data_IF_895378244625
#
_entry.id   IF_895378244625
#
_cell.length_a   1.000
_cell.length_b   1.000
_cell.length_c   1.000
_cell.angle_alpha   90.00
_cell.angle_beta   90.00
_cell.angle_gamma   90.00
#
_symmetry.space_group_name_H-M   'P 1'
#
loop_
_entity.id
_entity.type
_entity.pdbx_description
1 polymer ?
#
# COMPACT_ATOMS: atom_id res chain seq x y z
N UNK A 1 -14.15 -7.63 25.11
CA UNK A 1 -12.58 -6.45 25.03
C UNK A 1 -12.42 -7.08 23.65
N UNK A 2 -12.36 -6.25 22.35
CA UNK A 2 -11.26 -6.20 21.27
C UNK A 2 -10.03 -5.89 21.88
N UNK A 3 -9.34 -6.50 21.69
CA UNK A 3 -7.67 -6.57 21.02
C UNK A 3 -7.42 -5.94 19.83
N UNK A 4 -7.53 -4.48 19.61
CA UNK A 4 -7.40 -4.21 18.65
C UNK A 4 -5.82 -4.12 18.70
N UNK A 5 -5.18 -5.65 17.31
CA UNK A 5 -3.93 -5.61 17.47
C UNK A 5 -2.80 -3.97 17.07
N UNK A 6 -2.74 -2.98 17.80
CA UNK A 6 -1.91 -2.36 17.98
C UNK A 6 -0.52 -2.97 18.01
N UNK A 7 0.07 -2.61 16.71
CA UNK A 7 1.46 -2.83 16.36
C UNK A 7 2.21 -1.80 16.34
N UNK A 8 2.36 -1.45 18.11
CA UNK A 8 3.20 -0.39 18.33
C UNK A 8 4.58 -0.24 19.29
N UNK A 9 4.56 -1.43 19.45
CA UNK A 9 6.20 -1.27 20.46
C UNK A 9 7.45 -1.90 19.32
N UNK A 10 7.47 -1.93 18.22
CA UNK A 10 8.30 -2.88 17.32
C UNK A 10 10.08 -2.48 17.33
N UNK A 11 10.88 -2.50 17.67
CA UNK A 11 12.11 -1.96 18.01
C UNK A 11 12.82 -1.80 16.31
N UNK A 12 13.42 -0.21 16.29
CA UNK A 12 14.11 -0.05 14.38
C UNK A 12 14.63 -1.96 14.22
N UNK A 13 15.63 -2.40 14.70
CA UNK A 13 16.11 -3.87 14.21
C UNK A 13 14.88 -4.67 14.30
N UNK A 14 13.99 -4.88 14.72
CA UNK A 14 12.75 -5.69 14.26
C UNK A 14 11.88 -5.36 13.33
N UNK A 15 11.79 -4.43 13.20
CA UNK A 15 11.17 -3.57 11.59
C UNK A 15 12.11 -4.01 10.73
N UNK A 16 13.52 -3.34 10.44
CA UNK A 16 14.56 -4.16 9.51
C UNK A 16 13.96 -5.19 8.99
N UNK A 17 14.06 -6.36 10.14
CA UNK A 17 14.31 -7.69 10.18
C UNK A 17 12.87 -8.16 9.55
N UNK A 18 11.59 -7.71 9.61
CA UNK A 18 10.53 -7.65 9.07
C UNK A 18 10.32 -7.03 7.55
N UNK A 19 11.07 -6.12 7.23
CA UNK A 19 11.34 -5.45 6.07
C UNK A 19 11.73 -6.98 5.33
N UNK A 20 12.97 -7.21 5.77
CA UNK A 20 13.67 -8.02 4.77
C UNK A 20 12.75 -9.51 5.02
N UNK A 21 12.30 -10.08 5.72
CA UNK A 21 11.03 -11.24 5.44
C UNK A 21 10.33 -10.50 4.45
N UNK A 22 9.49 -9.69 4.72
CA UNK A 22 8.68 -9.04 3.38
C UNK A 22 8.94 -9.40 1.89
N UNK A 23 10.34 -8.87 2.24
CA UNK A 23 10.86 -8.52 0.52
C UNK A 23 11.33 -10.15 0.26
N UNK A 24 11.73 -10.90 0.78
CA UNK A 24 11.92 -12.79 0.67
C UNK A 24 10.80 -13.69 0.33
N UNK A 25 9.02 -12.66 0.61
CA UNK A 25 7.91 -13.30 0.57
C UNK A 25 7.65 -12.57 -0.41
N UNK A 26 7.78 -11.33 -1.22
CA UNK A 26 7.73 -10.72 -2.44
C UNK A 26 8.29 -11.42 -3.69
N UNK A 27 9.88 -11.92 -3.42
CA UNK A 27 10.52 -12.56 -4.28
C UNK A 27 9.69 -13.85 -4.85
N UNK A 28 9.30 -15.00 -3.61
CA UNK A 28 8.72 -16.26 -3.19
C UNK A 28 7.49 -15.61 -4.27
N UNK A 29 6.49 -15.07 -3.75
CA UNK A 29 5.39 -14.88 -4.45
C UNK A 29 6.20 -14.55 -6.20
N UNK A 30 5.89 -13.92 -6.28
CA UNK A 30 6.77 -13.08 -7.93
C UNK A 30 7.24 -14.72 -8.61
N UNK A 31 8.04 -15.26 -7.94
CA UNK A 31 9.20 -16.22 -8.79
C UNK A 31 8.26 -17.72 -9.21
N UNK A 32 7.05 -18.02 -8.11
CA UNK A 32 5.98 -18.86 -8.01
C UNK A 32 4.95 -18.46 -9.14
N UNK A 33 4.42 -17.45 -9.26
CA UNK A 33 3.91 -16.92 -10.37
C UNK A 33 4.16 -16.77 -11.65
N UNK A 34 5.98 -16.32 -11.96
CA UNK A 34 6.24 -16.68 -13.14
C UNK A 34 5.90 -15.32 -13.75
N UNK A 35 5.96 -14.09 -12.89
CA UNK A 35 4.81 -12.86 -13.68
C UNK A 35 4.79 -12.13 -12.45
N UNK A 36 5.12 -10.63 -12.83
CA UNK A 36 4.72 -9.66 -11.17
C UNK A 36 6.44 -8.61 -11.54
N UNK A 37 6.04 -7.33 -10.84
CA UNK A 37 7.07 -6.82 -10.80
C UNK A 37 7.58 -6.41 -9.59
N UNK A 38 9.30 -7.23 -9.56
CA UNK A 38 9.87 -7.34 -8.03
C UNK A 38 10.55 -5.94 -7.85
N UNK A 39 11.05 -5.34 -8.72
CA UNK A 39 11.68 -4.02 -8.24
C UNK A 39 11.04 -2.80 -7.92
N UNK A 40 9.79 -2.49 -8.28
CA UNK A 40 9.04 -1.65 -7.50
C UNK A 40 9.09 -2.54 -5.86
N UNK A 41 8.53 -3.66 -6.21
CA UNK A 41 8.07 -3.99 -5.11
C UNK A 41 9.02 -3.92 -3.86
N UNK A 42 10.50 -4.64 -3.81
CA UNK A 42 11.50 -4.29 -3.32
C UNK A 42 11.95 -2.67 -3.14
N UNK A 43 11.61 -2.17 -4.01
CA UNK A 43 12.23 -0.43 -3.84
C UNK A 43 10.90 0.17 -2.53
N UNK A 44 9.65 -0.16 -2.41
CA UNK A 44 9.00 0.23 -1.68
C UNK A 44 9.10 -0.41 -0.32
N UNK A 45 9.58 -1.90 -0.26
CA UNK A 45 9.54 -2.30 0.74
C UNK A 45 9.87 -1.93 2.17
N UNK A 46 10.77 -1.14 2.89
CA UNK A 46 10.68 -0.26 3.82
C UNK A 46 10.14 0.41 4.61
N UNK A 47 9.03 1.20 3.68
CA UNK A 47 8.06 2.29 4.27
C UNK A 47 6.98 1.75 4.22
N UNK A 48 6.44 0.30 3.75
CA UNK A 48 5.32 0.27 3.18
C UNK A 48 5.28 -1.09 4.49
N UNK A 49 6.34 -1.74 5.01
CA UNK A 49 6.16 -2.43 5.74
C UNK A 49 6.25 -1.36 7.22
N UNK A 50 6.96 -0.52 7.15
CA UNK A 50 7.03 0.54 8.34
C UNK A 50 5.40 0.95 8.40
N UNK A 51 4.55 1.45 7.29
CA UNK A 51 3.32 1.90 7.69
C UNK A 51 2.82 0.55 7.86
N UNK A 52 2.30 -0.70 7.77
CA UNK A 52 1.67 -1.62 8.03
C UNK A 52 2.07 -2.49 9.56
N UNK A 53 3.63 -2.36 10.00
CA UNK A 53 3.62 -2.86 11.32
C UNK A 53 4.05 -1.70 12.35
N UNK A 54 4.28 -0.46 12.37
CA UNK A 54 4.23 0.67 13.33
C UNK A 54 3.37 1.88 13.60
N UNK A 55 3.09 1.96 12.31
CA UNK A 55 2.58 3.08 11.93
C UNK A 55 0.51 3.41 11.66
N UNK A 56 0.20 2.36 11.02
CA UNK A 56 -1.37 2.02 10.72
C UNK A 56 -2.02 1.27 11.87
N UNK A 57 -3.17 1.91 11.98
CA UNK A 57 -4.29 1.14 12.93
C UNK A 57 -4.95 0.70 12.15
N UNK A 58 -4.74 -0.65 12.30
CA UNK A 58 -5.71 -1.72 11.39
C UNK A 58 -6.14 -2.65 12.45
N UNK A 59 -7.65 -3.54 12.31
CA UNK A 59 -7.89 -4.41 13.07
C UNK A 59 -8.14 -5.83 11.43
N UNK A 60 -7.12 -6.83 11.30
CA UNK A 60 -7.48 -7.57 10.54
C UNK A 60 -8.33 -8.21 10.39
N UNK A 61 -9.19 -8.54 11.65
CA UNK A 61 -10.46 -9.31 11.70
C UNK A 61 -11.45 -8.49 11.75
N UNK A 62 -11.59 -7.00 11.45
CA UNK A 62 -12.44 -5.84 10.71
C UNK A 62 -11.82 -5.30 9.85
N UNK A 63 -11.33 -5.55 8.52
CA UNK A 63 -10.96 -5.50 7.26
C UNK A 63 -11.61 -4.26 6.63
N UNK A 64 -13.13 -3.75 7.26
CA UNK A 64 -13.80 -2.66 6.96
C UNK A 64 -13.78 -1.92 7.73
N UNK A 65 -13.60 -1.67 9.01
CA UNK A 65 -13.59 -1.20 10.35
C UNK A 65 -13.15 0.56 9.90
N UNK A 66 -14.17 1.42 10.03
CA UNK A 66 -14.32 2.61 9.14
C UNK A 66 -13.40 3.58 9.78
N UNK A 67 -12.43 3.62 11.12
CA UNK A 67 -11.88 4.06 11.50
C UNK A 67 -10.38 3.72 11.57
N UNK A 68 -10.41 2.63 10.83
CA UNK A 68 -8.86 1.71 10.23
C UNK A 68 -8.35 3.31 9.61
N UNK A 69 -6.88 3.21 9.48
CA UNK A 69 -6.01 3.84 8.67
C UNK A 69 -6.29 3.15 7.39
N UNK A 70 -6.18 3.90 6.64
CA UNK A 70 -5.92 3.36 4.29
C UNK A 70 -4.18 3.92 3.69
N UNK A 71 -4.21 2.46 3.04
CA UNK A 71 -3.10 2.59 2.37
C UNK A 71 -3.51 2.57 1.00
N UNK A 72 -2.86 3.06 0.46
CA UNK A 72 -3.13 3.72 -1.37
C UNK A 72 -2.10 3.04 -1.54
N UNK A 73 -1.88 2.27 -2.35
CA UNK A 73 -0.68 1.82 -3.60
C UNK A 73 -1.28 2.67 -5.29
N UNK A 74 -0.53 3.87 -5.52
CA UNK A 74 -0.95 4.15 -5.93
C UNK A 74 -0.55 3.73 -7.94
N UNK A 75 0.44 3.44 -7.35
CA UNK A 75 1.48 2.37 -8.51
C UNK A 75 1.31 0.92 -8.10
N UNK A 76 0.13 0.77 -8.56
CA UNK A 76 -0.17 -0.51 -7.96
C UNK A 76 -0.06 -1.62 -8.62
N UNK A 77 1.03 -2.10 -9.47
CA UNK A 77 1.84 -2.95 -9.62
C UNK A 77 2.63 -3.10 -8.89
N UNK A 78 2.99 -2.54 -7.29
CA UNK A 78 3.95 -2.98 -6.76
C UNK A 78 3.04 -3.95 -5.55
N UNK A 79 1.86 -4.51 -5.45
CA UNK A 79 0.70 -5.08 -4.73
C UNK A 79 1.39 -6.00 -4.15
N UNK A 80 2.72 -7.11 -4.67
CA UNK A 80 3.23 -7.83 -4.52
C UNK A 80 3.98 -7.30 -2.42
N UNK A 81 4.36 -6.01 -2.59
CA UNK A 81 4.96 -6.35 -0.85
C UNK A 81 3.31 -5.76 -0.25
N UNK A 82 2.42 -5.12 -0.83
CA UNK A 82 1.35 -4.73 -0.04
C UNK A 82 0.55 -6.05 0.52
N UNK A 83 0.46 -7.29 -0.34
CA UNK A 83 -0.03 -8.58 -0.30
C UNK A 83 0.58 -9.16 0.86
N UNK A 84 1.97 -8.84 1.23
CA UNK A 84 2.93 -9.99 1.72
C UNK A 84 2.79 -9.15 3.67
N UNK A 85 2.85 -7.81 3.54
CA UNK A 85 2.41 -6.88 4.42
C UNK A 85 0.68 -7.74 5.16
N UNK A 86 -0.37 -7.67 4.82
CA UNK A 86 -1.45 -7.78 4.49
C UNK A 86 -1.59 -9.07 5.32
N UNK A 87 -0.82 -10.24 4.48
CA UNK A 87 -0.84 -11.63 5.13
C UNK A 87 -0.15 -11.75 6.10
N UNK A 88 1.25 -11.35 6.54
CA UNK A 88 1.27 -11.05 8.03
C UNK A 88 0.84 -10.86 8.94
N UNK A 89 0.42 -9.70 8.35
CA UNK A 89 -0.62 -8.78 9.90
C UNK A 89 -2.08 -9.49 9.62
N UNK A 90 -2.42 -10.41 9.05
CA UNK A 90 -3.64 -11.90 9.18
C UNK A 90 -4.72 -11.25 8.30
N UNK A 91 -5.01 -10.54 7.72
CA UNK A 91 -5.87 -9.96 7.03
C UNK A 91 -6.54 -11.44 6.19
N UNK A 92 -5.28 -12.14 5.58
CA UNK A 92 -5.62 -13.62 5.15
C UNK A 92 -4.40 -14.85 5.31
N UNK A 93 -4.38 -16.40 5.54
CA UNK A 93 -3.25 -16.68 5.48
C UNK A 93 -2.10 -16.53 4.72
N UNK A 94 -1.10 -16.95 5.00
CA UNK A 94 0.28 -16.38 3.92
C UNK A 94 0.27 -17.76 2.85
N UNK A 95 -0.55 -18.64 3.51
CA UNK A 95 -0.73 -19.45 1.88
C UNK A 95 -1.17 -19.50 0.58
N UNK A 96 -1.89 -17.95 0.90
CA UNK A 96 -2.91 -17.70 -0.04
C UNK A 96 -1.72 -16.77 -1.17
N UNK A 97 -0.51 -16.03 -0.61
CA UNK A 97 0.23 -15.78 -1.43
C UNK A 97 0.88 -16.54 -2.69
N UNK A 98 0.96 -17.86 -2.35
CA UNK A 98 1.47 -18.80 -3.57
C UNK A 98 0.21 -18.76 -5.11
N UNK A 99 -0.56 -17.95 -4.80
CA UNK A 99 -1.54 -18.07 -5.82
C UNK A 99 -1.48 -16.46 -6.34
N UNK A 100 -0.38 -15.88 -6.15
CA UNK A 100 -0.73 -14.62 -7.00
C UNK A 100 -0.64 -14.52 -8.56
N UNK A 101 -1.78 -13.85 -8.88
CA UNK A 101 -2.09 -14.08 -10.86
C UNK A 101 -2.37 -15.11 -11.12
N UNK A 102 -3.27 -15.90 -10.50
CA UNK A 102 -3.49 -17.09 -10.84
C UNK A 102 -4.95 -17.06 -10.99
N UNK A 103 -5.75 -17.53 -12.05
CA UNK A 103 -6.85 -17.40 -12.23
C UNK A 103 -7.66 -17.82 -11.23
N UNK A 104 -8.73 -17.09 -10.78
CA UNK A 104 -9.75 -17.38 -9.40
C UNK A 104 -9.11 -16.84 -8.38
N UNK A 105 -7.60 -16.18 -7.89
CA UNK A 105 -7.00 -15.81 -6.97
C UNK A 105 -7.76 -14.26 -6.38
N UNK A 106 -7.95 -14.24 -5.28
CA UNK A 106 -8.09 -12.54 -4.85
C UNK A 106 -6.54 -11.93 -4.86
N UNK A 107 -6.01 -12.42 -5.45
CA UNK A 107 -4.31 -11.87 -5.47
C UNK A 107 -3.90 -11.33 -7.03
N UNK A 108 -4.87 -10.20 -7.23
CA UNK A 108 -4.68 -9.57 -8.31
C UNK A 108 -3.11 -9.05 -8.73
N UNK A 109 -2.95 -8.83 -10.57
CA UNK A 109 -1.58 -8.39 -10.80
C UNK A 109 -1.64 -6.64 -10.24
N UNK A 110 -2.57 -6.35 -9.90
CA UNK A 110 -3.13 -5.01 -9.26
C UNK A 110 -3.97 -4.84 -8.00
N UNK A 111 -4.20 -4.04 -7.22
CA UNK A 111 -4.48 -4.48 -6.19
C UNK A 111 -5.96 -4.57 -6.17
N UNK A 112 -7.15 -4.66 -5.85
CA UNK A 112 -8.09 -5.30 -6.13
C UNK A 112 -9.54 -5.30 -4.67
N UNK A 113 -9.59 -3.89 -4.33
CA UNK A 113 -10.64 -3.83 -3.11
C UNK A 113 -12.22 -4.80 -3.20
N UNK A 114 -12.81 -5.21 -4.25
CA UNK A 114 -13.82 -6.03 -4.26
C UNK A 114 -13.33 -7.59 -3.90
N UNK A 115 -12.13 -7.86 -3.88
CA UNK A 115 -11.17 -9.03 -3.99
C UNK A 115 -10.65 -9.36 -2.26
N UNK A 116 -9.97 -8.62 -2.52
CA UNK A 116 -8.55 -8.78 -1.55
C UNK A 116 -8.94 -7.99 -0.31
N UNK A 117 -9.15 -8.67 1.21
CA UNK A 117 -9.50 -7.87 2.41
C UNK A 117 -8.32 -7.09 2.73
N UNK A 118 -8.50 -5.98 3.14
CA UNK A 118 -7.58 -4.93 3.55
C UNK A 118 -6.80 -3.75 2.57
N UNK A 119 -7.73 -4.07 1.17
CA UNK A 119 -6.81 -3.25 -0.23
C UNK A 119 -8.22 -2.00 0.02
N UNK A 120 -7.95 -0.74 0.46
CA UNK A 120 -8.94 0.57 0.12
C UNK A 120 -9.12 1.03 -1.01
N UNK A 121 -8.51 0.46 -2.51
CA UNK A 121 -9.35 1.14 -3.46
C UNK A 121 -8.27 0.04 -4.39
N UNK A 122 -8.91 -0.06 -5.44
CA UNK A 122 -8.35 -0.56 -6.77
C UNK A 122 -7.48 0.12 -7.47
N UNK A 123 -6.56 -0.01 -7.75
CA UNK A 123 -5.79 0.84 -8.09
C UNK A 123 -4.84 -0.05 -9.78
N UNK A 124 -3.65 0.86 -10.63
CA UNK A 124 -2.90 0.37 -11.44
C UNK A 124 -3.21 1.62 -12.64
N UNK A 125 -4.05 2.44 -12.36
CA UNK A 125 -3.68 3.44 -13.80
C UNK A 125 -3.08 4.38 -13.31
N UNK A 126 -1.93 4.35 -13.24
CA UNK A 126 -1.08 5.52 -12.57
C UNK A 126 -1.41 7.18 -12.79
N UNK A 127 -0.94 8.14 -12.09
CA UNK A 127 -1.23 9.15 -11.09
C UNK A 127 -3.07 9.21 -10.78
N UNK A 128 -4.15 8.11 -10.73
CA UNK A 128 -5.37 8.01 -10.24
C UNK A 128 -5.41 8.08 -8.39
N UNK A 129 -3.87 7.11 -8.14
CA UNK A 129 -4.29 6.59 -6.67
C UNK A 129 -4.10 8.15 -5.72
N UNK A 130 -3.61 8.81 -5.92
CA UNK A 130 -3.01 9.99 -5.19
C UNK A 130 -4.56 10.90 -5.27
N UNK A 131 -5.01 11.23 -6.55
CA UNK A 131 -6.23 11.93 -6.00
C UNK A 131 -7.76 11.11 -5.23
N UNK A 132 -7.94 9.50 -5.59
CA UNK A 132 -8.36 8.70 -4.45
C UNK A 132 -7.90 9.06 -3.65
N UNK A 133 -6.91 8.88 -3.18
CA UNK A 133 -6.46 9.32 -1.76
C UNK A 133 -6.70 10.22 -1.01
N UNK A 134 -6.57 11.39 -1.43
CA UNK A 134 -7.17 12.52 -1.35
C UNK A 134 -8.62 12.73 -0.75
N UNK A 135 -9.16 12.43 -1.36
CA UNK A 135 -10.70 12.22 -1.64
C UNK A 135 -11.06 11.48 -0.38
N UNK A 136 -10.17 10.19 0.25
CA UNK A 136 -10.85 9.43 1.34
C UNK A 136 -9.76 10.48 2.38
N UNK A 137 -8.44 11.15 2.33
CA UNK A 137 -8.08 12.38 3.55
C UNK A 137 -9.21 13.27 3.62
N UNK A 138 -9.91 13.74 2.68
CA UNK A 138 -11.19 14.80 2.44
C UNK A 138 -12.39 14.68 3.66
N UNK A 139 -12.68 12.63 3.23
CA UNK A 139 -14.03 12.93 3.50
C UNK A 139 -13.36 12.23 4.80
N UNK A 140 -12.82 11.68 5.37
CA UNK A 140 -12.26 12.14 7.09
C UNK A 140 -12.29 13.19 7.66
N UNK A 141 -11.70 14.44 7.25
CA UNK A 141 -11.80 15.46 8.13
C UNK A 141 -13.10 15.84 7.80
N UNK A 142 -14.39 15.92 6.77
CA UNK A 142 -15.54 16.29 6.58
C UNK A 142 -16.48 15.48 7.57
N UNK A 143 -15.83 14.01 8.30
CA UNK A 143 -16.80 13.43 9.06
C UNK A 143 -16.02 12.92 9.98
N UNK A 144 -15.24 13.77 10.76
CA UNK A 144 -14.58 14.32 11.68
C UNK A 144 -13.77 12.91 12.22
N UNK A 145 -13.12 11.88 11.27
CA UNK A 145 -12.19 10.86 11.79
C UNK A 145 -10.75 11.16 12.08
N UNK A 146 -10.56 10.55 12.64
CA UNK A 146 -8.85 11.01 13.13
C UNK A 146 -7.88 10.23 12.14
N UNK A 147 -8.56 8.91 11.32
CA UNK A 147 -7.63 8.34 10.44
C UNK A 147 -7.04 8.51 9.21
N UNK A 148 -5.71 8.04 9.57
CA UNK A 148 -4.92 8.59 8.09
C UNK A 148 -4.53 7.53 7.18
N UNK A 149 -4.60 8.66 6.01
CA UNK A 149 -4.23 7.80 4.54
C UNK A 149 -3.11 7.66 3.75
N UNK A 150 -2.10 6.41 3.65
CA UNK A 150 -0.96 6.56 3.20
C UNK A 150 -1.21 6.33 1.92
N UNK A 151 -0.37 6.97 1.06
CA UNK A 151 -0.05 6.90 -0.37
C UNK A 151 1.05 6.46 -0.56
N UNK A 152 0.92 5.70 -1.54
CA UNK A 152 2.75 5.12 -2.61
C UNK A 152 2.70 5.76 -3.64
N UNK A 153 3.19 6.72 -4.19
CA UNK A 153 3.23 6.71 -5.63
C UNK A 153 5.07 6.69 -6.25
N UNK A 154 5.01 6.20 -7.48
CA UNK A 154 5.69 6.04 -8.27
C UNK A 154 7.04 7.64 -8.75
N UNK A 155 8.37 7.85 -8.82
CA UNK A 155 8.83 8.83 -9.78
C UNK A 155 8.25 9.14 -10.78
N UNK A 156 8.14 7.75 -11.73
CA UNK A 156 8.34 7.87 -12.92
C UNK A 156 6.32 8.02 -12.95
N UNK A 157 5.00 7.31 -12.02
CA UNK A 157 4.09 7.71 -11.80
C UNK A 157 3.87 9.63 -12.03
N UNK A 158 5.07 9.69 -11.22
CA UNK A 158 4.69 11.77 -10.76
C UNK A 158 4.79 12.49 -12.23
N UNK A 159 5.11 11.82 -13.22
CA UNK A 159 5.18 12.72 -14.66
C UNK A 159 4.02 12.85 -15.25
N UNK A 160 2.49 12.17 -14.62
CA UNK A 160 1.15 12.27 -14.80
C UNK A 160 0.98 13.10 -14.18
N UNK A 161 -0.13 14.36 -14.95
CA UNK A 161 -0.51 15.70 -14.30
C UNK A 161 -1.66 15.49 -13.07
N UNK A 162 -2.28 14.51 -13.27
CA UNK A 162 -3.02 14.16 -12.18
C UNK A 162 -2.35 14.10 -10.52
N UNK A 163 -1.23 13.66 -10.65
CA UNK A 163 -0.22 13.57 -9.48
C UNK A 163 -0.46 15.36 -9.48
N UNK A 164 0.07 16.18 -9.65
CA UNK A 164 0.40 17.30 -9.35
C UNK A 164 -0.94 18.32 -8.94
N UNK A 165 -2.43 17.90 -9.98
CA UNK A 165 -3.63 18.64 -9.51
C UNK A 165 -4.24 17.62 -8.05
N UNK A 166 -3.77 16.08 -7.68
CA UNK A 166 -3.76 15.96 -6.32
C UNK A 166 -3.39 16.82 -5.55
N UNK A 167 -2.36 16.97 -5.66
CA UNK A 167 -1.37 17.38 -4.63
C UNK A 167 -1.87 19.07 -4.19
N UNK A 168 -1.81 19.52 -5.74
CA UNK A 168 -2.18 21.14 -5.44
C UNK A 168 -4.08 20.67 -4.30
N UNK A 169 -4.74 20.21 -4.91
CA UNK A 169 -6.08 19.85 -4.17
C UNK A 169 -5.97 19.48 -2.60
N UNK A 170 -4.99 18.46 -2.47
CA UNK A 170 -4.53 18.35 -0.84
C UNK A 170 -3.94 19.64 -0.13
N UNK A 171 -3.15 19.95 -0.56
CA UNK A 171 -2.61 21.68 0.02
C UNK A 171 -3.57 22.78 0.17
N UNK A 172 -4.71 22.77 -1.08
CA UNK A 172 -5.81 23.53 -0.65
C UNK A 172 -6.70 23.38 0.35
N UNK A 173 -6.92 22.12 0.46
CA UNK A 173 -7.93 21.74 1.85
C UNK A 173 -7.08 21.33 2.85
N UNK A 174 -6.05 21.63 2.73
CA UNK A 174 -5.17 21.22 3.99
C UNK A 174 -5.56 19.86 5.04
N UNK A 175 -4.84 19.05 4.01
CA UNK A 175 -5.49 17.29 3.94
C UNK A 175 -4.00 16.83 4.95
N UNK A 176 -3.91 17.46 6.33
CA UNK A 176 -2.92 17.04 6.95
C UNK A 176 -2.78 15.18 7.24
N UNK A 177 -3.71 14.98 7.44
CA UNK A 177 -3.82 13.88 7.33
C UNK A 177 -3.89 12.22 6.57
N UNK A 178 -3.76 13.14 5.04
CA UNK A 178 -3.01 12.57 4.41
C UNK A 178 -1.11 12.30 4.17
N UNK A 179 -0.56 11.36 3.97
CA UNK A 179 0.53 10.96 3.76
C UNK A 179 1.21 10.24 2.58
N UNK A 180 2.05 11.30 2.14
CA UNK A 180 2.46 10.94 0.63
C UNK A 180 3.74 10.17 0.43
N UNK A 181 4.63 9.39 0.16
CA UNK A 181 5.64 8.45 -0.48
C UNK A 181 5.90 8.83 -1.17
N UNK A 182 6.73 9.59 -2.44
CA UNK A 182 7.06 9.14 -4.00
C UNK A 182 8.50 8.17 -3.61
N UNK A 183 8.10 6.86 -3.75
CA UNK A 183 9.60 6.04 -4.08
C UNK A 183 10.34 6.36 -5.33
N UNK A 184 11.26 7.14 -5.16
CA UNK A 184 12.21 7.93 -5.93
C UNK A 184 13.03 6.86 -6.60
N UNK A 185 12.86 6.14 -7.20
CA UNK A 185 14.07 4.96 -7.12
C UNK A 185 14.50 5.22 -8.52
N UNK A 186 14.18 6.19 -9.61
CA UNK A 186 14.88 6.80 -10.32
C UNK A 186 14.86 6.01 -11.96
N UNK A 187 14.02 4.95 -12.22
CA UNK A 187 13.79 3.86 -12.69
C UNK A 187 11.76 3.86 -13.31
N UNK A 188 11.68 3.60 -14.45
CA UNK A 188 10.34 3.81 -15.22
C UNK A 188 10.18 2.28 -15.79
N UNK A 189 9.30 2.27 -16.67
CA UNK A 189 9.33 0.76 -17.64
C UNK A 189 10.26 0.76 -18.63
N UNK A 190 10.93 1.68 -19.02
CA UNK A 190 11.62 1.98 -20.22
C UNK A 190 12.66 3.35 -19.94
N UNK A 191 13.32 2.53 -18.73
CA UNK A 191 14.55 3.74 -18.87
C UNK A 191 14.50 4.53 -17.15
N UNK A 192 15.29 5.36 -17.13
CA UNK A 192 15.30 6.73 -15.84
C UNK A 192 13.79 7.55 -16.26
N UNK A 193 14.43 8.22 -15.05
CA UNK A 193 13.07 9.18 -14.46
C UNK A 193 13.84 10.93 -14.96
N UNK A 194 14.90 11.04 -15.57
CA UNK A 194 15.79 11.82 -15.62
C UNK A 194 15.02 12.39 -17.37
#
# INVERSE_FOLDING_TARGET
FNEVIFVKDISMQELKNTATQMRMKVIDMIYKAQSGHPGGSLSAADFVTACYFKYMNLDPKNPRWEDRDRMVLSKGHVCPIQYACLATVGFFPESVLDTLRKEGSMLQGHPSMNRCPGIDISTGSLGQGLACAAGMALAGKLDHKDYKVFCVVGDGEAQEGEIWEAANTAHKYGLDNLIVFVDNNNLQLDGTCD
#
